data_IF_198455983269
#
_entry.id   IF_198455983269
#
_cell.length_a   1.000
_cell.length_b   1.000
_cell.length_c   1.000
_cell.angle_alpha   90.00
_cell.angle_beta   90.00
_cell.angle_gamma   90.00
#
_symmetry.space_group_name_H-M   'P 1'
#
loop_
_entity.id
_entity.type
_entity.pdbx_description
1 polymer ?
#
# COMPACT_ATOMS: atom_id res chain seq x y z
N UNK A 1 5.21 15.83 -17.46
CA UNK A 1 4.59 14.30 -17.60
C UNK A 1 4.24 13.97 -16.25
N UNK A 2 3.44 12.58 -16.00
CA UNK A 2 3.60 12.14 -14.50
C UNK A 2 4.17 11.30 -14.75
N UNK A 3 4.34 10.18 -13.98
CA UNK A 3 4.47 9.15 -14.23
C UNK A 3 3.76 7.88 -14.52
N UNK A 4 3.96 6.79 -15.27
CA UNK A 4 2.97 5.58 -15.37
C UNK A 4 2.46 5.15 -14.40
N UNK A 5 1.44 5.39 -13.81
CA UNK A 5 0.67 4.42 -12.63
C UNK A 5 -0.51 3.87 -12.23
N UNK A 6 -0.49 2.78 -12.34
CA UNK A 6 -1.70 2.12 -11.87
C UNK A 6 -2.24 1.28 -10.66
N UNK A 7 -3.32 1.56 -10.53
CA UNK A 7 -3.85 0.73 -8.72
C UNK A 7 -4.91 -0.45 -9.52
N UNK A 8 -4.59 -1.76 -9.63
CA UNK A 8 -5.23 -2.71 -9.70
C UNK A 8 -6.05 -3.70 -8.73
N UNK A 9 -7.04 -3.27 -8.40
CA UNK A 9 -7.62 -4.32 -7.37
C UNK A 9 -8.15 -5.95 -7.79
N UNK A 10 -7.40 -6.45 -7.32
CA UNK A 10 -7.23 -8.01 -7.74
C UNK A 10 -8.09 -9.04 -6.87
N UNK A 11 -8.45 -8.45 -5.80
CA UNK A 11 -9.57 -8.90 -4.86
C UNK A 11 -9.79 -7.98 -3.74
N UNK A 12 -11.88 -8.08 -3.55
CA UNK A 12 -11.64 -7.35 -2.54
C UNK A 12 -12.99 -7.99 -2.07
N UNK A 13 -12.72 -8.94 -1.18
CA UNK A 13 -14.02 -9.87 0.02
C UNK A 13 -14.20 -9.11 1.37
N UNK A 14 -14.83 -9.87 2.09
CA UNK A 14 -15.16 -9.27 3.27
C UNK A 14 -13.73 -9.29 4.26
N UNK A 15 -12.70 -9.99 4.22
CA UNK A 15 -11.84 -10.44 5.11
C UNK A 15 -10.31 -9.79 4.41
N UNK A 16 -10.38 -9.72 3.12
CA UNK A 16 -9.02 -10.06 2.62
C UNK A 16 -9.09 -8.87 1.37
N UNK A 17 -8.19 -8.11 1.47
CA UNK A 17 -7.94 -7.16 -0.45
C UNK A 17 -6.71 -7.78 -0.57
N UNK A 18 -6.82 -7.56 -1.72
CA UNK A 18 -5.40 -7.80 -2.71
C UNK A 18 -5.22 -7.09 -3.89
N UNK A 19 -4.65 -5.78 -3.05
CA UNK A 19 -4.17 -4.50 -4.47
C UNK A 19 -3.10 -4.86 -5.11
N UNK A 20 -2.77 -4.55 -6.54
CA UNK A 20 -1.23 -4.13 -7.42
C UNK A 20 -1.20 -3.30 -7.67
N UNK A 21 -0.25 -2.50 -7.48
CA UNK A 21 0.52 -1.31 -7.49
C UNK A 21 1.23 -1.27 -8.31
N UNK A 22 1.58 -0.15 -9.55
CA UNK A 22 2.68 -0.14 -10.70
C UNK A 22 2.82 1.04 -10.66
N UNK A 23 4.59 1.92 -11.15
CA UNK A 23 4.66 3.12 -11.79
C UNK A 23 5.80 2.50 -12.36
N UNK A 24 6.15 3.16 -13.50
CA UNK A 24 6.68 3.36 -14.19
C UNK A 24 7.55 4.95 -14.68
N UNK A 25 8.37 5.39 -13.86
CA UNK A 25 9.16 6.97 -13.79
C UNK A 25 9.09 7.81 -14.77
N UNK A 26 9.00 8.78 -14.99
CA UNK A 26 9.47 9.64 -16.14
C UNK A 26 10.60 10.30 -16.01
N UNK A 27 10.90 10.56 -14.72
CA UNK A 27 11.92 11.14 -13.48
C UNK A 27 11.36 11.77 -12.69
N UNK A 28 10.20 12.09 -12.61
CA UNK A 28 9.58 12.36 -11.33
C UNK A 28 8.73 11.41 -10.13
N UNK A 29 8.76 11.35 -9.22
CA UNK A 29 8.20 10.20 -8.07
C UNK A 29 6.77 10.39 -7.70
N UNK A 30 6.81 9.86 -6.54
CA UNK A 30 5.13 9.93 -5.63
C UNK A 30 5.93 10.39 -4.40
N UNK A 31 5.26 11.37 -3.87
CA UNK A 31 5.54 12.07 -2.79
C UNK A 31 3.94 11.94 -1.64
N UNK A 32 3.69 10.85 -0.75
CA UNK A 32 2.91 10.08 0.29
C UNK A 32 1.50 10.71 -0.53
N UNK A 33 1.59 9.51 -1.55
CA UNK A 33 0.21 9.43 -2.72
C UNK A 33 -0.63 8.25 -2.06
N UNK A 34 -2.07 8.57 -2.26
CA UNK A 34 -2.86 7.58 -1.51
C UNK A 34 -2.94 6.55 -2.22
N UNK A 35 -2.96 5.53 -2.25
CA UNK A 35 -2.36 4.23 -2.84
C UNK A 35 -4.00 3.36 -2.37
N UNK A 36 -4.12 3.02 -1.19
CA UNK A 36 -5.12 2.53 -0.24
C UNK A 36 -6.41 3.30 0.16
N UNK A 37 -7.08 3.53 -0.33
CA UNK A 37 -8.19 4.14 0.57
C UNK A 37 -9.37 3.33 1.11
N UNK A 38 -9.39 2.93 2.13
CA UNK A 38 -9.93 2.37 2.87
C UNK A 38 -11.42 2.13 2.61
N UNK A 39 -12.14 3.53 2.54
CA UNK A 39 -13.50 4.12 2.22
C UNK A 39 -13.87 3.17 0.69
N UNK A 40 -13.10 3.10 0.37
CA UNK A 40 -13.41 2.39 -0.95
C UNK A 40 -13.22 0.88 -1.10
N UNK A 41 -12.75 0.23 -0.69
CA UNK A 41 -13.16 -0.69 -0.20
C UNK A 41 -14.28 -1.46 -0.19
N UNK A 42 -14.44 -2.32 -0.58
CA UNK A 42 -15.94 -2.90 -0.42
C UNK A 42 -16.14 -3.13 1.24
N UNK A 43 -17.85 -2.93 1.58
CA UNK A 43 -18.21 -3.41 2.92
C UNK A 43 -18.36 -4.56 3.38
N UNK A 44 -18.32 -5.11 4.06
CA UNK A 44 -18.29 -6.10 4.42
C UNK A 44 -20.32 -6.50 3.82
N UNK A 45 -20.51 -7.69 3.33
CA UNK A 45 -21.45 -8.19 2.95
C UNK A 45 -22.51 -8.97 3.71
N UNK A 46 -22.02 -9.08 5.30
CA UNK A 46 -23.23 -9.78 6.36
C UNK A 46 -23.85 -8.81 6.32
N UNK A 47 -22.97 -7.67 7.04
CA UNK A 47 -23.56 -6.49 8.08
C UNK A 47 -23.76 -5.17 7.02
N UNK A 48 -23.01 -5.00 6.07
CA UNK A 48 -22.91 -3.55 5.53
C UNK A 48 -21.79 -2.44 6.01
N UNK A 49 -21.05 -3.22 6.89
CA UNK A 49 -20.31 -2.14 7.48
C UNK A 49 -18.83 -1.91 6.56
N UNK A 50 -18.22 -0.54 6.69
CA UNK A 50 -17.23 -0.09 6.14
C UNK A 50 -16.20 -0.35 6.05
N UNK A 51 -15.05 -0.44 5.63
CA UNK A 51 -13.76 -0.70 5.99
C UNK A 51 -13.19 0.29 6.76
N UNK A 52 -12.66 0.35 7.63
CA UNK A 52 -12.26 1.60 8.95
C UNK A 52 -10.48 1.49 8.80
N UNK A 53 -9.96 0.31 8.33
CA UNK A 53 -8.47 0.21 8.48
C UNK A 53 -7.79 -1.19 7.99
N UNK A 54 -6.83 -1.10 7.89
CA UNK A 54 -6.26 -2.64 7.24
C UNK A 54 -5.07 -2.93 7.59
N UNK A 55 -5.04 -3.96 7.76
CA UNK A 55 -3.27 -4.54 8.29
C UNK A 55 -2.38 -5.23 6.78
N UNK A 56 -1.19 -4.67 7.18
CA UNK A 56 -0.23 -5.36 6.02
C UNK A 56 0.16 -7.12 5.89
N UNK A 57 -0.79 -7.86 4.98
CA UNK A 57 -1.11 -9.18 5.43
C UNK A 57 0.46 -9.95 4.99
N UNK A 58 0.49 -9.44 3.78
CA UNK A 58 1.69 -10.34 2.99
C UNK A 58 1.99 -9.04 2.02
N UNK A 59 3.43 -9.00 1.12
CA UNK A 59 3.98 -7.39 0.58
C UNK A 59 4.92 -8.60 -0.52
N UNK A 60 4.60 -8.40 -1.68
CA UNK A 60 5.08 -8.92 -2.92
C UNK A 60 5.51 -7.51 -3.39
N UNK A 61 7.19 -8.00 -3.85
CA UNK A 61 7.60 -6.57 -4.77
C UNK A 61 8.58 -6.18 -5.46
N UNK A 62 8.65 -5.61 -6.45
CA UNK A 62 9.59 -5.82 -7.65
C UNK A 62 9.92 -4.29 -7.31
N UNK A 63 11.45 -3.69 -7.19
CA UNK A 63 11.72 -2.23 -7.46
C UNK A 63 13.05 -2.46 -8.50
N UNK A 64 12.98 -1.24 -9.49
CA UNK A 64 14.22 -0.88 -10.11
C UNK A 64 14.82 0.29 -9.90
N UNK A 65 15.28 0.58 -9.45
CA UNK A 65 16.29 1.49 -10.09
C UNK A 65 15.85 3.15 -8.79
N UNK A 66 14.66 2.62 -7.71
CA UNK A 66 13.72 3.61 -6.72
C UNK A 66 14.05 2.82 -5.50
N UNK A 67 13.66 3.62 -4.53
CA UNK A 67 13.00 2.62 -3.41
C UNK A 67 11.49 3.43 -3.04
N UNK A 68 11.07 2.25 -2.35
CA UNK A 68 9.40 3.01 -2.02
C UNK A 68 9.38 2.79 -0.37
N UNK A 69 8.61 3.54 -0.08
CA UNK A 69 8.39 3.84 1.55
C UNK A 69 6.47 3.61 1.40
N UNK A 70 6.31 2.51 2.22
CA UNK A 70 4.71 2.85 2.19
C UNK A 70 4.38 3.30 3.85
N UNK A 71 3.58 3.96 3.88
CA UNK A 71 3.16 4.97 4.69
C UNK A 71 1.79 4.89 5.16
N UNK A 72 1.32 4.39 6.86
CA UNK A 72 0.38 4.66 7.40
C UNK A 72 -0.21 6.42 7.40
N UNK A 73 -1.27 6.77 6.84
CA UNK A 73 -1.75 8.13 6.90
C UNK A 73 -2.74 8.58 8.27
N UNK A 74 -1.88 9.70 8.34
CA UNK A 74 -2.04 10.45 9.66
C UNK A 74 -1.63 11.93 9.87
N UNK A 75 -1.84 12.35 10.76
CA UNK A 75 -1.67 13.74 10.92
C UNK A 75 0.10 13.71 10.73
N UNK A 76 0.79 13.19 11.41
CA UNK A 76 2.03 12.71 10.94
C UNK A 76 1.98 11.23 10.30
N UNK A 77 2.69 11.25 9.05
CA UNK A 77 2.71 9.18 8.65
C UNK A 77 3.60 8.71 9.13
N UNK A 78 3.42 7.28 9.53
CA UNK A 78 4.02 6.76 9.88
C UNK A 78 4.46 5.80 8.98
N UNK A 79 6.22 5.25 9.12
CA UNK A 79 5.96 4.07 8.04
C UNK A 79 5.68 2.66 8.54
N UNK A 80 4.78 2.16 7.34
CA UNK A 80 4.27 0.91 7.33
C UNK A 80 5.26 -0.36 6.69
N UNK A 81 5.98 -0.35 5.87
CA UNK A 81 6.94 -1.14 5.18
C UNK A 81 8.12 0.09 4.59
N UNK A 82 9.27 -0.62 4.57
CA UNK A 82 10.22 -0.08 3.34
C UNK A 82 10.56 -0.91 2.28
N UNK A 83 10.59 -0.51 1.19
CA UNK A 83 10.99 -1.26 0.09
C UNK A 83 12.22 -0.68 -0.47
N UNK A 84 13.32 -1.66 -0.67
CA UNK A 84 14.93 -1.94 -0.99
C UNK A 84 15.09 -1.33 -2.51
N UNK A 85 15.56 -0.36 -2.95
CA UNK A 85 16.06 -0.39 -4.87
C UNK A 85 16.53 -1.76 -5.01
N UNK A 86 16.09 -1.87 -6.13
CA UNK A 86 16.94 -3.37 -6.74
C UNK A 86 16.46 -4.39 -6.53
N UNK A 87 15.37 -4.46 -5.77
CA UNK A 87 15.29 -5.94 -4.46
C UNK A 87 14.02 -6.28 -5.52
N UNK A 88 13.76 -7.60 -5.39
CA UNK A 88 12.35 -8.42 -5.31
C UNK A 88 12.01 -9.68 -4.36
N UNK A 89 11.29 -9.15 -3.74
CA UNK A 89 11.13 -10.17 -2.26
C UNK A 89 9.37 -10.09 -2.09
N UNK A 90 9.06 -10.85 -1.37
CA UNK A 90 7.78 -11.97 -1.04
C UNK A 90 7.83 -11.99 0.72
N UNK A 91 7.47 -11.28 1.61
CA UNK A 91 7.14 -10.95 2.79
C UNK A 91 5.72 -11.69 3.33
N UNK A 92 5.58 -12.36 4.30
CA UNK A 92 4.24 -12.77 4.61
C UNK A 92 4.29 -12.79 6.16
N UNK A 93 2.93 -11.85 6.52
CA UNK A 93 3.27 -11.27 7.92
C UNK A 93 1.74 -11.88 8.97
N UNK A 94 1.53 -13.04 7.99
CA UNK A 94 0.16 -13.49 8.34
C UNK A 94 0.11 -14.69 9.59
N UNK A 95 1.59 -14.75 9.48
CA UNK A 95 1.52 -16.07 10.97
C UNK A 95 1.34 -15.07 12.32
N UNK A 96 1.38 -13.93 12.20
CA UNK A 96 0.90 -12.87 13.82
C UNK A 96 0.01 -12.21 13.17
N UNK A 97 -1.00 -12.16 12.53
CA UNK A 97 -2.13 -11.24 11.98
C UNK A 97 -1.50 -10.04 10.99
N UNK A 98 -0.67 -9.81 10.54
CA UNK A 98 -0.10 -8.68 10.00
C UNK A 98 0.26 -7.89 10.10
N UNK A 99 0.82 -6.58 10.10
CA UNK A 99 1.67 -5.31 10.15
C UNK A 99 0.34 -4.84 10.85
N UNK A 100 0.41 -4.15 11.73
CA UNK A 100 -0.77 -3.33 12.48
C UNK A 100 -0.67 -1.62 11.87
N UNK A 101 -1.25 -0.69 11.55
CA UNK A 101 -1.20 0.76 11.56
C UNK A 101 -0.93 1.44 12.80
N UNK A 102 0.22 1.45 13.14
CA UNK A 102 1.27 2.29 14.03
C UNK A 102 0.68 4.05 14.10
N UNK A 103 0.23 4.57 13.41
CA UNK A 103 -0.25 5.91 13.03
C UNK A 103 -1.05 6.75 14.38
N UNK A 104 -0.11 7.34 14.72
CA UNK A 104 -1.27 8.12 15.92
C UNK A 104 -2.31 9.21 15.31
N UNK A 105 -2.65 10.43 15.93
CA UNK A 105 -3.91 11.11 15.62
C UNK A 105 -3.83 11.37 14.27
N UNK A 106 -5.75 11.53 13.66
CA UNK A 106 -5.31 11.76 12.86
C UNK A 106 -5.18 10.72 11.43
N UNK A 107 -5.36 9.21 11.79
CA UNK A 107 -4.89 8.37 11.18
C UNK A 107 -6.28 7.87 10.53
N UNK A 108 -6.87 7.61 9.54
CA UNK A 108 -7.85 7.13 8.33
C UNK A 108 -7.75 6.09 7.91
N UNK A 109 -6.58 5.26 7.97
CA UNK A 109 -6.39 4.16 8.07
C UNK A 109 -5.89 3.58 6.44
N UNK A 110 -5.81 5.00 5.49
CA UNK A 110 -5.02 4.51 4.41
C UNK A 110 -3.72 4.20 4.33
N UNK A 111 -2.88 3.71 3.33
CA UNK A 111 -1.86 3.88 2.94
C UNK A 111 -1.45 4.70 1.94
N UNK A 112 -0.54 5.54 1.96
CA UNK A 112 0.28 6.45 1.20
C UNK A 112 1.78 5.44 0.72
N UNK A 113 2.20 6.25 -0.03
CA UNK A 113 3.29 5.82 -1.28
C UNK A 113 4.52 6.95 -1.29
N UNK A 114 5.72 7.23 -1.04
CA UNK A 114 6.65 7.50 -0.82
C UNK A 114 7.96 7.09 -1.93
N UNK A 115 7.75 7.75 -3.38
CA UNK A 115 9.60 7.36 -4.05
C UNK A 115 10.72 7.49 -3.35
N UNK A 116 11.56 7.26 -3.57
CA UNK A 116 12.75 8.06 -3.60
C UNK A 116 14.15 7.47 -4.36
N UNK A 117 14.86 8.42 -4.81
CA UNK A 117 16.25 8.04 -5.83
C UNK A 117 15.45 7.71 -7.03
N UNK A 118 14.33 7.93 -7.76
CA UNK A 118 13.55 7.52 -8.71
C UNK A 118 14.36 8.35 -9.99
N UNK A 119 14.05 8.04 -11.21
CA UNK A 119 14.99 8.08 -12.16
C UNK A 119 13.90 7.88 -13.36
N UNK A 120 14.03 8.75 -14.79
CA UNK A 120 13.11 8.04 -15.60
C UNK A 120 13.91 6.41 -16.24
N UNK A 121 12.57 5.87 -16.46
CA UNK A 121 12.65 4.47 -16.66
C UNK A 121 12.46 3.67 -15.17
N UNK A 122 12.35 3.94 -14.15
CA UNK A 122 12.56 3.04 -12.92
C UNK A 122 11.40 2.87 -12.53
N UNK A 123 10.81 1.51 -12.06
CA UNK A 123 9.91 1.26 -11.51
C UNK A 123 9.65 0.07 -10.55
N UNK A 124 8.33 0.39 -9.92
CA UNK A 124 8.40 -0.76 -9.14
C UNK A 124 6.74 -1.49 -9.22
N UNK A 125 6.63 -2.76 -9.09
CA UNK A 125 5.18 -3.45 -9.16
C UNK A 125 5.61 -4.10 -7.45
N UNK A 126 4.54 -3.82 -7.03
CA UNK A 126 4.02 -3.82 -5.90
C UNK A 126 2.83 -4.93 -5.28
N UNK A 127 2.45 -6.07 -4.99
CA UNK A 127 1.45 -6.96 -4.26
C UNK A 127 1.04 -6.73 -3.36
N UNK A 128 0.03 -5.79 -2.70
CA UNK A 128 -0.08 -5.88 -1.17
C UNK A 128 -1.24 -6.81 -0.69
N UNK A 129 -1.38 -7.56 0.11
CA UNK A 129 -2.62 -8.71 1.34
C UNK A 129 -3.08 -8.04 2.20
N UNK A 130 -3.66 -6.91 2.16
CA UNK A 130 -5.05 -6.30 3.30
C UNK A 130 -5.28 -7.18 4.12
N UNK A 131 -5.45 -7.24 5.15
CA UNK A 131 -6.46 -7.91 6.19
C UNK A 131 -7.33 -6.76 6.87
N UNK A 132 -8.78 -6.83 6.53
CA UNK A 132 -9.42 -5.52 6.32
C UNK A 132 -10.04 -5.81 8.03
N UNK A 133 -10.11 -4.33 8.49
CA UNK A 133 -10.93 -4.10 9.70
C UNK A 133 -12.13 -3.50 9.36
N UNK A 134 -13.00 -3.22 10.37
CA UNK A 134 -14.48 -2.79 10.52
C UNK A 134 -14.93 -2.31 11.38
N UNK A 135 -13.84 -2.37 12.44
CA UNK A 135 -14.50 -1.17 14.06
C UNK A 135 -14.52 0.18 13.85
#
# INVERSE_FOLDING_TARGET
MADAVTTTTIQDGNRIAVVQLTNTSDGNGESAVTKIDVSALAPNSANGQVCTGVKLGRIVYSTFGMSVKLLWDATTDTICWDLNSDYTTDEDFTGFGGIQNTAGNGKTGDIKLTTTGHSSGDSYVIVLTLIKDYS
#
